data_IF_896461785950
#
_entry.id   IF_896461785950
#
_cell.length_a   1.000
_cell.length_b   1.000
_cell.length_c   1.000
_cell.angle_alpha   90.00
_cell.angle_beta   90.00
_cell.angle_gamma   90.00
#
_symmetry.space_group_name_H-M   'P 1'
#
loop_
_entity.id
_entity.type
_entity.pdbx_description
1 polymer ?
#
# COMPACT_ATOMS: atom_id res chain seq x y z
N UNK A 1 -27.10 -17.40 -11.54
CA UNK A 1 -26.82 -16.43 -12.06
C UNK A 1 -25.13 -16.02 -12.18
N UNK A 2 -24.95 -15.81 -13.62
CA UNK A 2 -23.36 -15.32 -13.78
C UNK A 2 -23.07 -13.90 -13.57
N UNK A 3 -21.64 -14.06 -12.73
CA UNK A 3 -21.30 -12.76 -12.39
C UNK A 3 -20.35 -11.52 -13.13
N UNK A 4 -20.14 -12.63 -14.19
CA UNK A 4 -19.14 -11.99 -14.88
C UNK A 4 -19.80 -10.80 -15.87
N UNK A 5 -19.03 -9.11 -15.64
CA UNK A 5 -19.36 -8.13 -16.69
C UNK A 5 -19.12 -8.11 -17.11
N UNK A 6 -19.37 -7.21 -18.38
CA UNK A 6 -18.72 -6.09 -19.78
C UNK A 6 -17.60 -5.59 -18.93
N UNK A 7 -16.41 -5.68 -20.07
CA UNK A 7 -15.27 -5.18 -19.67
C UNK A 7 -15.05 -3.17 -19.78
N UNK A 8 -15.90 -3.28 -19.94
CA UNK A 8 -16.66 -1.96 -20.32
C UNK A 8 -17.12 -1.28 -19.33
N UNK A 9 -17.48 -1.19 -18.47
CA UNK A 9 -18.49 -1.76 -16.78
C UNK A 9 -17.23 -1.49 -15.56
N UNK A 10 -15.37 -1.84 -16.36
CA UNK A 10 -14.56 -1.95 -15.17
C UNK A 10 -14.26 -0.73 -15.00
N UNK A 11 -13.97 -0.24 -13.87
CA UNK A 11 -13.70 0.85 -13.57
C UNK A 11 -11.97 1.53 -13.62
N UNK A 12 -11.49 2.19 -14.32
CA UNK A 12 -10.15 2.61 -14.59
C UNK A 12 -9.29 2.43 -13.07
N UNK A 13 -8.16 1.52 -12.93
CA UNK A 13 -7.44 1.32 -12.13
C UNK A 13 -6.09 2.62 -11.66
N UNK A 14 -6.13 3.62 -10.84
CA UNK A 14 -5.49 4.49 -10.53
C UNK A 14 -3.93 3.87 -10.65
N UNK A 15 -2.94 4.50 -11.27
CA UNK A 15 -1.44 4.07 -11.18
C UNK A 15 -0.95 4.12 -9.93
N UNK A 16 -0.70 2.62 -9.60
CA UNK A 16 0.63 2.52 -8.37
C UNK A 16 2.06 1.81 -8.86
N UNK A 17 2.61 2.52 -8.22
CA UNK A 17 4.06 2.24 -9.16
C UNK A 17 5.02 1.97 -7.61
N UNK A 18 5.92 1.19 -7.72
CA UNK A 18 6.88 0.80 -7.00
C UNK A 18 8.51 1.26 -7.82
N UNK A 19 9.14 2.23 -6.88
CA UNK A 19 10.21 2.82 -7.39
C UNK A 19 11.21 2.50 -6.16
N UNK A 20 12.65 2.01 -6.75
CA UNK A 20 13.97 1.40 -6.11
C UNK A 20 15.36 2.03 -6.62
N UNK A 21 15.99 2.22 -6.10
CA UNK A 21 17.35 2.34 -6.49
C UNK A 21 18.49 2.54 -5.26
N UNK A 22 19.61 2.94 -5.44
CA UNK A 22 20.68 3.19 -4.93
C UNK A 22 20.30 4.30 -3.65
N UNK A 23 20.92 4.25 -2.73
CA UNK A 23 20.98 5.50 -2.18
C UNK A 23 21.54 7.00 -2.60
N UNK A 24 20.45 8.20 -2.40
CA UNK A 24 21.13 9.35 -3.06
C UNK A 24 20.79 9.59 -4.69
N UNK A 25 20.35 8.19 -5.51
CA UNK A 25 20.35 8.64 -6.65
C UNK A 25 19.15 9.17 -7.03
N UNK A 26 18.18 10.04 -6.40
CA UNK A 26 17.36 10.84 -6.91
C UNK A 26 15.85 10.31 -6.90
N UNK A 27 15.77 8.79 -6.03
CA UNK A 27 14.02 8.99 -6.28
C UNK A 27 13.37 9.46 -5.86
N UNK A 28 13.35 10.39 -4.66
CA UNK A 28 12.51 11.18 -4.02
C UNK A 28 12.14 11.97 -5.01
N UNK A 29 12.99 12.55 -5.68
CA UNK A 29 13.02 13.78 -7.16
C UNK A 29 11.86 13.80 -7.92
N UNK A 30 11.56 12.92 -8.40
CA UNK A 30 10.49 12.00 -9.31
C UNK A 30 8.99 12.03 -8.52
N UNK A 31 9.15 11.93 -7.35
CA UNK A 31 7.87 12.13 -7.06
C UNK A 31 7.06 12.81 -6.32
N UNK A 32 7.66 14.38 -6.75
CA UNK A 32 6.90 15.68 -6.34
C UNK A 32 5.53 15.98 -7.00
N UNK A 33 4.25 14.98 -7.11
CA UNK A 33 3.52 14.77 -7.87
C UNK A 33 2.70 16.16 -7.09
N UNK A 34 2.12 16.89 -8.16
CA UNK A 34 0.65 17.69 -7.60
C UNK A 34 -0.41 17.61 -6.98
N UNK A 35 -0.28 17.89 -5.45
CA UNK A 35 -1.81 17.97 -4.30
C UNK A 35 -1.03 16.08 -4.17
N UNK A 36 0.39 15.93 -3.90
CA UNK A 36 0.60 15.05 -3.21
C UNK A 36 0.08 14.50 -1.41
N UNK A 37 -0.05 13.10 -1.13
CA UNK A 37 0.22 13.15 0.64
C UNK A 37 1.40 12.82 0.36
N UNK A 38 2.30 12.80 1.61
CA UNK A 38 3.62 12.42 1.23
C UNK A 38 4.06 11.83 2.67
N UNK A 39 4.21 10.58 2.75
CA UNK A 39 4.81 9.72 4.08
C UNK A 39 5.74 9.48 4.07
N UNK A 40 7.20 10.52 5.09
CA UNK A 40 8.19 9.97 4.65
C UNK A 40 9.03 9.63 6.61
N UNK A 41 9.49 8.55 6.25
CA UNK A 41 9.82 7.34 7.28
C UNK A 41 10.96 7.61 7.53
N UNK A 42 11.66 8.41 6.90
CA UNK A 42 13.34 8.59 7.06
C UNK A 42 13.57 9.79 7.50
N UNK A 43 12.69 11.01 7.07
CA UNK A 43 12.69 12.19 7.40
C UNK A 43 13.24 13.55 6.41
N UNK A 44 13.83 12.66 5.51
CA UNK A 44 14.48 13.56 4.59
C UNK A 44 13.80 14.48 3.89
N UNK A 45 12.34 14.22 4.02
CA UNK A 45 11.50 15.89 3.59
C UNK A 45 11.66 16.97 4.47
N UNK A 46 12.61 17.12 5.45
CA UNK A 46 12.70 17.73 6.64
C UNK A 46 13.67 18.82 6.04
N UNK A 47 14.65 18.58 4.72
CA UNK A 47 15.64 19.36 4.43
C UNK A 47 15.59 20.33 3.56
N UNK A 48 15.94 21.48 3.58
CA UNK A 48 15.14 22.67 2.98
C UNK A 48 15.15 22.86 1.65
N UNK A 49 15.56 21.87 0.78
CA UNK A 49 15.13 21.82 -0.64
C UNK A 49 14.59 20.85 -0.83
N UNK A 50 13.77 19.91 0.01
CA UNK A 50 12.66 19.17 -0.12
C UNK A 50 11.15 19.92 0.30
N UNK A 51 11.57 20.50 1.24
CA UNK A 51 10.62 21.14 1.94
C UNK A 51 10.12 22.28 0.89
N UNK A 52 11.40 23.16 0.17
CA UNK A 52 10.65 23.66 -1.63
C UNK A 52 9.95 23.17 -2.07
N UNK A 53 10.31 22.02 -2.75
CA UNK A 53 9.67 21.04 -3.50
C UNK A 53 7.98 20.64 -3.50
N UNK A 54 7.93 20.22 -2.07
CA UNK A 54 6.93 19.93 -0.81
C UNK A 54 5.83 20.94 -1.30
N UNK A 55 6.32 21.91 -1.09
CA UNK A 55 5.36 24.00 -0.85
C UNK A 55 5.18 23.85 -3.13
N UNK A 56 6.24 23.87 -3.06
CA UNK A 56 5.37 23.97 -4.80
C UNK A 56 4.51 22.72 -5.19
N UNK A 57 4.83 21.56 -4.95
CA UNK A 57 3.67 20.50 -5.47
C UNK A 57 2.47 20.80 -4.48
N UNK A 58 2.22 21.54 -3.27
CA UNK A 58 0.84 21.19 -2.60
C UNK A 58 0.44 20.58 -1.92
N UNK A 59 1.89 19.95 -1.69
CA UNK A 59 1.79 18.66 -0.44
C UNK A 59 1.46 18.35 0.62
N UNK A 60 0.90 17.55 1.16
CA UNK A 60 0.67 17.58 2.46
C UNK A 60 1.76 16.19 3.43
N UNK A 61 2.46 16.34 4.41
CA UNK A 61 3.66 15.62 4.71
C UNK A 61 3.49 15.42 6.30
N UNK A 62 3.53 13.97 6.19
CA UNK A 62 3.52 12.97 7.29
C UNK A 62 5.70 12.82 7.57
N UNK A 63 5.88 13.25 8.86
CA UNK A 63 7.17 13.12 8.84
C UNK A 63 7.50 11.81 9.94
N UNK A 64 8.57 11.08 10.49
CA UNK A 64 8.90 10.24 11.67
C UNK A 64 8.11 10.82 12.70
N UNK A 65 8.15 11.99 13.13
CA UNK A 65 7.73 12.73 14.39
C UNK A 65 5.97 12.46 14.96
N UNK A 66 5.96 12.15 13.28
CA UNK A 66 4.14 11.74 13.18
C UNK A 66 4.01 10.21 13.60
N UNK A 67 4.93 9.52 13.72
CA UNK A 67 5.05 7.75 13.33
C UNK A 67 4.97 7.39 11.93
N UNK A 68 5.12 8.17 11.11
CA UNK A 68 5.31 7.76 9.54
C UNK A 68 6.50 6.59 9.33
N UNK A 69 7.26 5.97 10.35
CA UNK A 69 8.22 4.82 9.93
C UNK A 69 7.09 3.49 11.00
N UNK A 70 5.93 3.53 11.13
CA UNK A 70 5.28 2.70 11.52
C UNK A 70 4.47 1.58 10.61
N UNK A 71 4.97 0.77 10.18
CA UNK A 71 3.54 0.55 9.00
C UNK A 71 2.05 0.40 9.41
N UNK A 72 1.54 0.33 10.67
CA UNK A 72 -0.15 0.18 11.53
C UNK A 72 -0.14 1.91 10.92
N UNK A 73 0.30 2.22 11.23
CA UNK A 73 0.19 4.12 10.97
C UNK A 73 0.16 4.69 9.57
N UNK A 74 1.32 3.75 9.04
CA UNK A 74 0.71 4.10 7.31
C UNK A 74 -0.49 3.44 6.66
N UNK A 75 -0.96 2.76 7.59
CA UNK A 75 -1.81 1.82 7.19
C UNK A 75 -3.31 2.61 7.24
N UNK A 76 -3.61 3.19 8.70
CA UNK A 76 -4.41 4.04 8.79
C UNK A 76 -4.58 5.05 8.56
N UNK A 77 -3.19 6.11 8.07
CA UNK A 77 -3.24 7.08 7.36
C UNK A 77 -3.89 6.99 5.63
N UNK A 78 -3.60 5.57 5.21
CA UNK A 78 -4.36 5.18 3.85
C UNK A 78 -5.71 4.99 4.03
N UNK A 79 -5.85 4.47 4.86
CA UNK A 79 -7.83 4.34 5.48
C UNK A 79 -7.95 5.49 5.63
N UNK A 80 -7.91 6.09 5.82
CA UNK A 80 -8.10 7.94 6.23
C UNK A 80 -8.05 8.46 5.13
N UNK A 81 -7.34 8.01 3.96
CA UNK A 81 -7.38 9.04 2.68
C UNK A 81 -8.76 8.33 1.76
N UNK A 82 -8.88 6.99 1.95
CA UNK A 82 -9.68 6.53 1.22
C UNK A 82 -11.86 6.39 2.17
N UNK A 83 -11.60 7.29 3.12
CA UNK A 83 -12.57 7.23 3.89
C UNK A 83 -12.96 8.86 4.09
N UNK A 84 -11.70 9.90 4.01
CA UNK A 84 -12.38 11.20 4.31
C UNK A 84 -12.95 11.80 2.52
N UNK A 85 -13.00 12.77 2.64
CA UNK A 85 -13.20 13.51 1.80
C UNK A 85 -11.74 14.86 1.94
N UNK A 86 -10.99 14.69 0.72
CA UNK A 86 -10.15 15.29 0.37
C UNK A 86 -9.95 15.87 -0.93
N UNK A 87 -8.86 16.57 -0.83
CA UNK A 87 -8.24 16.87 -2.80
C UNK A 87 -6.94 16.36 -3.21
N UNK A 88 -6.11 15.35 -2.11
CA UNK A 88 -5.20 14.95 -2.63
C UNK A 88 -5.19 13.76 -3.92
N UNK A 89 -4.42 13.99 -4.55
CA UNK A 89 -4.09 12.98 -5.81
C UNK A 89 -3.24 11.96 -5.78
N UNK A 90 -2.35 12.19 -5.25
CA UNK A 90 -1.29 11.15 -4.98
C UNK A 90 -1.09 10.70 -3.46
N UNK A 91 -0.46 9.30 -3.09
CA UNK A 91 -0.04 9.18 -2.29
C UNK A 91 1.93 8.42 -2.64
N UNK A 92 2.34 9.58 -1.67
CA UNK A 92 3.84 8.95 -1.93
C UNK A 92 4.14 8.43 -0.79
N UNK A 93 4.96 7.51 -0.65
CA UNK A 93 5.59 6.49 0.41
C UNK A 93 6.97 6.47 0.49
N UNK A 94 7.71 7.40 1.23
CA UNK A 94 9.26 6.97 1.11
C UNK A 94 9.68 6.91 2.26
N UNK A 95 10.62 5.87 3.04
CA UNK A 95 10.38 4.48 2.09
C UNK A 95 9.68 3.73 2.67
N UNK A 96 8.87 2.67 1.96
CA UNK A 96 8.45 1.72 2.29
C UNK A 96 9.61 0.51 3.55
N UNK A 97 10.33 0.48 2.56
CA UNK A 97 11.42 -0.28 2.88
C UNK A 97 11.96 0.27 4.16
N UNK A 98 11.80 1.22 5.04
CA UNK A 98 12.03 1.18 6.53
C UNK A 98 11.01 0.93 7.28
N UNK A 99 9.45 1.16 6.99
CA UNK A 99 8.46 0.46 7.18
C UNK A 99 8.39 -0.89 7.69
N UNK A 100 8.24 -1.54 6.61
CA UNK A 100 8.45 -2.67 6.53
C UNK A 100 9.51 -3.38 7.07
N UNK A 101 10.77 -2.99 7.52
CA UNK A 101 11.93 -3.67 8.03
C UNK A 101 11.76 -3.28 9.42
N UNK A 102 11.06 -2.24 9.77
CA UNK A 102 11.02 -1.61 11.25
C UNK A 102 9.95 -2.95 11.61
N UNK A 103 8.95 -2.91 11.09
CA UNK A 103 7.65 -3.87 11.49
C UNK A 103 8.90 -5.37 11.64
N UNK A 104 9.77 -6.02 10.72
CA UNK A 104 10.22 -7.07 10.88
C UNK A 104 10.85 -7.15 12.03
N UNK A 105 11.71 -6.18 12.57
CA UNK A 105 12.73 -6.11 13.57
C UNK A 105 11.82 -6.27 15.05
N UNK A 106 10.48 -5.29 15.16
CA UNK A 106 9.79 -5.90 16.40
C UNK A 106 9.25 -7.22 16.58
N UNK A 107 8.95 -7.77 15.43
CA UNK A 107 8.42 -8.80 16.01
C UNK A 107 9.68 -10.38 15.58
N UNK A 108 10.89 -10.12 15.38
CA UNK A 108 12.10 -10.41 15.64
C UNK A 108 12.87 -9.98 17.10
N UNK A 109 12.48 -9.16 17.73
CA UNK A 109 13.30 -8.91 19.04
C UNK A 109 11.90 -9.90 19.79
N UNK A 110 10.56 -9.60 19.55
CA UNK A 110 9.64 -10.19 20.23
C UNK A 110 9.64 -11.48 20.56
N UNK A 111 10.06 -12.16 19.66
CA UNK A 111 10.41 -13.64 19.79
C UNK A 111 11.81 -14.10 20.24
N UNK A 112 12.63 -13.09 20.12
CA UNK A 112 13.70 -13.57 21.07
C UNK A 112 13.98 -13.28 22.25
N UNK A 113 13.53 -12.02 22.82
CA UNK A 113 12.74 -12.10 24.12
C UNK A 113 11.90 -13.09 25.03
N UNK A 114 11.25 -14.06 23.91
CA UNK A 114 10.49 -15.05 24.21
C UNK A 114 11.72 -16.57 24.66
N UNK A 115 13.21 -15.85 24.14
CA UNK A 115 13.76 -17.11 24.69
C UNK A 115 14.15 -17.49 23.10
N UNK A 116 13.26 -18.06 22.30
CA UNK A 116 13.48 -18.24 21.01
C UNK A 116 13.96 -17.72 19.71
N UNK A 117 15.17 -18.38 18.72
CA UNK A 117 15.21 -17.94 17.43
C UNK A 117 14.59 -17.98 16.50
N UNK A 118 14.23 -16.98 16.21
CA UNK A 118 13.33 -16.98 14.82
C UNK A 118 13.83 -17.44 13.11
N UNK A 119 12.65 -18.48 12.99
CA UNK A 119 13.01 -20.10 12.04
C UNK A 119 11.83 -19.24 10.53
N UNK A 120 12.84 -19.74 9.56
CA UNK A 120 11.92 -20.16 8.26
C UNK A 120 11.05 -18.40 8.06
N UNK A 121 11.45 -17.48 8.47
CA UNK A 121 10.86 -16.10 8.30
C UNK A 121 9.70 -15.71 8.95
N UNK A 122 9.36 -16.32 9.87
CA UNK A 122 8.68 -16.12 10.92
C UNK A 122 8.53 -14.76 10.96
N UNK A 123 9.48 -13.85 11.33
CA UNK A 123 9.15 -12.68 12.07
C UNK A 123 8.72 -11.84 10.79
N UNK A 124 8.91 -12.27 9.67
CA UNK A 124 8.07 -11.16 8.80
C UNK A 124 6.72 -11.13 8.14
N UNK A 125 6.07 -12.59 9.23
CA UNK A 125 4.57 -12.52 9.22
C UNK A 125 3.64 -11.46 9.09
N UNK A 126 4.11 -10.62 10.61
CA UNK A 126 2.61 -9.37 10.65
C UNK A 126 3.24 -8.17 9.88
N UNK A 127 4.17 -7.92 9.10
CA UNK A 127 4.90 -7.01 7.84
C UNK A 127 4.02 -7.47 6.95
N UNK A 128 4.20 -8.75 6.38
CA UNK A 128 3.56 -9.48 4.98
C UNK A 128 2.16 -9.35 5.53
N UNK A 129 1.54 -9.48 6.42
CA UNK A 129 0.08 -9.19 6.60
C UNK A 129 -0.41 -7.91 6.71
N UNK A 130 0.21 -6.42 7.56
CA UNK A 130 -0.21 -5.37 7.27
C UNK A 130 0.19 -4.65 5.55
N UNK A 131 1.09 -5.43 4.93
CA UNK A 131 1.33 -4.85 3.79
C UNK A 131 0.34 -5.90 2.53
N UNK A 132 -0.30 -6.45 2.73
CA UNK A 132 -1.49 -7.19 2.06
C UNK A 132 -2.91 -6.52 2.57
N UNK A 133 -2.80 -5.75 3.76
CA UNK A 133 -3.80 -5.04 4.09
C UNK A 133 -3.95 -3.45 3.35
N UNK A 134 -2.64 -2.71 3.32
CA UNK A 134 -2.00 -2.06 3.01
C UNK A 134 -2.34 -1.54 1.19
N UNK A 135 -2.54 -2.76 0.49
CA UNK A 135 -2.76 -3.31 -0.61
C UNK A 135 -3.90 -3.15 -1.39
N UNK A 136 -4.73 -3.52 -0.44
CA UNK A 136 -6.25 -3.63 -0.15
C UNK A 136 -6.92 -2.15 -0.54
N UNK A 137 -6.59 -1.42 0.55
CA UNK A 137 -6.78 0.04 0.24
C UNK A 137 -6.20 0.77 -0.58
N UNK A 138 -5.51 -0.04 -1.19
CA UNK A 138 -4.80 0.99 -2.56
C UNK A 138 -5.99 0.81 -3.50
N UNK A 139 -6.69 -0.48 -3.33
CA UNK A 139 -8.26 -1.05 -4.48
C UNK A 139 -8.95 0.36 -4.42
N UNK A 140 -9.52 0.79 -3.27
CA UNK A 140 -10.02 1.91 -2.86
C UNK A 140 -9.87 3.10 -2.75
N UNK A 141 -8.84 3.82 -2.90
CA UNK A 141 -8.06 4.81 -3.03
C UNK A 141 -8.39 5.77 -4.76
N UNK A 142 -8.69 6.96 -5.00
CA UNK A 142 -9.14 7.52 -5.55
C UNK A 142 -7.75 8.76 -6.18
N UNK A 143 -6.50 7.82 -5.75
CA UNK A 143 -5.30 8.45 -5.90
C UNK A 143 -4.19 7.74 -6.48
N UNK A 144 -3.17 8.21 -7.04
CA UNK A 144 -1.88 7.62 -7.58
C UNK A 144 -1.26 7.07 -6.43
N UNK A 145 -0.23 6.05 -6.47
CA UNK A 145 0.41 5.81 -5.58
C UNK A 145 1.75 5.46 -5.93
N UNK A 146 2.82 5.71 -5.65
CA UNK A 146 4.36 5.36 -5.28
C UNK A 146 4.63 5.24 -4.23
N UNK A 147 5.56 3.96 -3.85
CA UNK A 147 5.70 3.51 -3.18
C UNK A 147 7.58 3.87 -3.10
N UNK A 148 8.20 4.32 -2.90
CA UNK A 148 9.95 3.87 -2.94
C UNK A 148 10.29 3.21 -2.32
N UNK A 149 11.08 2.03 -2.45
CA UNK A 149 12.26 1.44 -1.81
C UNK A 149 13.95 1.77 -1.79
N UNK A 150 14.32 1.32 -0.87
CA UNK A 150 16.52 0.87 -0.95
C UNK A 150 15.87 -0.19 -2.18
N UNK A 151 17.31 -0.06 -2.69
CA UNK A 151 17.91 -1.46 -3.94
C UNK A 151 18.42 -2.48 -2.34
N UNK A 152 18.36 -3.74 -3.10
CA UNK A 152 19.41 -4.72 -2.02
C UNK A 152 19.78 -5.45 -3.45
N UNK A 153 21.17 -6.33 -2.98
CA UNK A 153 21.24 -7.14 -3.88
C UNK A 153 20.26 -8.63 -4.48
N UNK A 154 20.07 -9.06 -5.97
CA UNK A 154 19.58 -10.04 -5.97
C UNK A 154 20.68 -11.41 -6.22
N UNK A 155 19.76 -12.02 -4.89
CA UNK A 155 20.66 -13.51 -5.39
C UNK A 155 19.87 -14.70 -5.84
N UNK A 156 21.02 -15.24 -6.61
CA UNK A 156 20.47 -16.60 -7.31
C UNK A 156 21.91 -17.99 -7.21
N UNK A 157 21.26 -19.49 -6.98
CA UNK A 157 22.09 -19.90 -6.95
C UNK A 157 23.74 -19.50 -5.86
N UNK A 158 23.95 -18.73 -4.67
CA UNK A 158 24.42 -18.01 -4.12
C UNK A 158 25.75 -17.01 -4.86
N UNK A 159 25.29 -16.74 -6.35
CA UNK A 159 25.95 -15.61 -7.05
C UNK A 159 24.77 -14.49 -7.20
N UNK A 160 25.34 -12.86 -6.87
CA UNK A 160 24.93 -11.53 -7.37
C UNK A 160 24.46 -11.98 -8.57
N UNK A 161 23.26 -11.65 -9.07
CA UNK A 161 22.92 -11.67 -10.28
C UNK A 161 21.85 -10.38 -10.96
N UNK A 162 21.88 -9.37 -9.96
CA UNK A 162 21.77 -8.44 -10.30
C UNK A 162 21.21 -7.41 -8.68
N UNK A 163 20.33 -6.24 -9.06
CA UNK A 163 19.71 -5.63 -8.08
C UNK A 163 18.11 -5.67 -7.93
N UNK A 164 17.33 -5.62 -6.46
CA UNK A 164 16.10 -5.83 -6.34
C UNK A 164 15.70 -4.60 -5.49
N UNK A 165 14.50 -4.36 -5.33
CA UNK A 165 13.51 -3.69 -3.85
C UNK A 165 13.87 -4.28 -2.77
N UNK A 166 14.29 -3.81 -1.52
CA UNK A 166 14.37 -3.92 -0.14
C UNK A 166 13.07 -3.84 0.60
N UNK A 167 11.97 -5.11 0.40
CA UNK A 167 10.70 -4.87 1.02
C UNK A 167 10.27 -6.47 0.43
N UNK A 168 8.56 -6.49 0.93
CA UNK A 168 8.13 -8.16 0.56
C UNK A 168 8.21 -8.32 -0.95
N UNK A 169 8.85 -9.32 -0.78
CA UNK A 169 9.46 -9.83 -2.01
C UNK A 169 8.05 -10.39 -3.17
N UNK A 170 7.22 -10.07 -2.13
CA UNK A 170 5.96 -10.45 -3.92
C UNK A 170 4.86 -8.92 -4.30
N UNK A 171 5.51 -7.31 -3.76
CA UNK A 171 4.92 -6.45 -3.53
C UNK A 171 5.29 -6.27 -4.99
N UNK A 172 6.14 -6.54 -5.55
CA UNK A 172 6.09 -6.31 -7.53
C UNK A 172 4.53 -7.28 -8.29
N UNK A 173 4.40 -7.93 -7.98
CA UNK A 173 2.87 -8.67 -8.62
C UNK A 173 1.61 -7.92 -8.42
N UNK A 174 1.72 -7.17 -6.93
CA UNK A 174 0.39 -6.24 -6.67
C UNK A 174 0.68 -5.25 -7.50
N UNK A 175 1.69 -4.08 -8.14
CA UNK A 175 1.91 -3.25 -8.28
C UNK A 175 1.59 -2.96 -10.30
N UNK A 176 1.49 -2.12 -10.80
CA UNK A 176 0.83 -2.02 -11.86
C UNK A 176 2.35 -1.23 -12.94
N UNK A 177 3.54 -0.96 -12.25
CA UNK A 177 4.51 0.10 -12.67
C UNK A 177 5.68 -0.23 -11.70
N UNK A 178 7.13 -1.05 -12.16
CA UNK A 178 7.74 -1.19 -11.04
C UNK A 178 8.93 -0.66 -12.06
N UNK A 179 10.00 0.31 -11.46
CA UNK A 179 10.50 1.07 -11.88
C UNK A 179 11.78 0.93 -10.71
N UNK A 180 13.31 0.43 -11.71
CA UNK A 180 14.83 0.81 -10.81
C UNK A 180 15.43 2.10 -11.57
N UNK A 181 15.59 3.01 -10.35
CA UNK A 181 15.95 4.53 -10.90
C UNK A 181 18.06 3.97 -11.18
N UNK A 182 18.37 4.41 -11.97
CA UNK A 182 19.59 3.88 -12.04
C UNK A 182 20.59 5.31 -13.09
N UNK A 183 21.78 5.49 -12.84
CA UNK A 183 22.66 6.97 -13.17
C UNK A 183 22.98 6.08 -14.36
N UNK A 184 23.18 6.61 -15.29
CA UNK A 184 23.85 6.59 -17.33
C UNK A 184 24.90 7.80 -17.09
N UNK A 185 25.79 8.00 -16.93
CA UNK A 185 26.73 9.36 -16.73
C UNK A 185 26.20 10.11 -15.87
N UNK A 186 26.10 11.36 -16.12
CA UNK A 186 25.49 12.62 -15.42
C UNK A 186 23.86 12.46 -15.66
N UNK A 187 23.20 11.56 -16.27
CA UNK A 187 21.77 11.36 -15.95
C UNK A 187 20.83 10.69 -15.60
N UNK A 188 19.82 11.09 -14.57
CA UNK A 188 19.21 10.09 -14.06
C UNK A 188 18.17 9.49 -14.46
N UNK A 189 17.93 8.20 -14.91
CA UNK A 189 16.72 7.30 -15.68
C UNK A 189 15.76 6.27 -14.69
N UNK A 190 14.68 6.36 -15.43
CA UNK A 190 14.23 4.76 -14.70
C UNK A 190 13.73 4.18 -15.92
N UNK A 191 14.96 2.45 -15.26
CA UNK A 191 14.37 1.60 -16.03
C UNK A 191 13.55 0.82 -15.66
N UNK A 192 12.72 0.71 -16.44
CA UNK A 192 11.04 -0.04 -16.58
C UNK A 192 11.54 -1.24 -16.43
N UNK A 193 10.96 -2.16 -14.93
CA UNK A 193 11.57 -3.13 -14.40
C UNK A 193 10.53 -4.41 -14.86
N UNK A 194 8.98 -3.68 -14.82
CA UNK A 194 7.51 -4.30 -14.96
C UNK A 194 6.45 -3.30 -15.37
N UNK A 195 5.90 -3.31 -16.37
CA UNK A 195 4.89 -2.86 -16.59
C UNK A 195 3.57 -3.11 -17.09
N UNK A 196 2.31 -2.62 -16.42
CA UNK A 196 1.01 -2.81 -17.24
C UNK A 196 -0.11 -2.10 -18.14
N UNK A 197 1.17 -1.16 -18.66
CA UNK A 197 1.12 0.05 -19.66
C UNK A 197 1.57 -0.24 -20.99
N UNK A 198 0.47 0.22 -21.95
CA UNK A 198 1.19 0.20 -23.13
C UNK A 198 2.44 0.91 -23.43
N UNK A 199 2.39 2.23 -22.99
CA UNK A 199 3.10 3.24 -23.27
C UNK A 199 4.28 3.20 -22.60
N UNK A 200 5.05 2.09 -21.26
CA UNK A 200 5.93 2.09 -20.68
C UNK A 200 6.09 0.43 -21.23
N UNK A 201 7.32 -0.05 -22.01
CA UNK A 201 7.53 -1.06 -22.54
C UNK A 201 8.92 -1.73 -20.98
N UNK A 202 8.63 -2.96 -20.93
CA UNK A 202 9.80 -3.54 -20.03
C UNK A 202 11.20 -3.56 -20.29
N UNK A 203 12.00 -2.87 -19.87
CA UNK A 203 13.61 -2.82 -20.22
C UNK A 203 13.93 -1.55 -20.88
N UNK A 204 12.57 -0.64 -21.47
CA UNK A 204 12.67 0.92 -21.66
C UNK A 204 13.56 1.49 -20.36
N UNK A 205 14.48 2.54 -20.86
CA UNK A 205 14.59 4.00 -19.99
C UNK A 205 13.94 4.78 -20.61
N UNK A 206 13.76 5.81 -19.11
CA UNK A 206 12.84 7.10 -19.19
C UNK A 206 13.10 7.79 -18.33
N UNK A 207 12.99 8.89 -18.96
CA UNK A 207 12.92 10.27 -17.81
C UNK A 207 12.33 10.01 -16.86
N UNK A 208 13.20 10.04 -15.51
CA UNK A 208 12.98 9.86 -14.09
C UNK A 208 12.11 11.44 -13.53
N UNK A 209 11.01 11.48 -14.01
CA UNK A 209 10.58 12.63 -13.97
C UNK A 209 9.06 12.91 -13.79
N UNK A 210 8.06 13.75 -12.63
CA UNK A 210 7.03 13.93 -12.77
C UNK A 210 6.19 13.84 -14.51
N UNK A 211 6.74 14.72 -15.06
CA UNK A 211 6.09 15.31 -16.27
C UNK A 211 5.76 14.03 -17.44
N UNK A 212 6.95 13.11 -17.50
CA UNK A 212 6.88 11.71 -18.16
C UNK A 212 5.96 10.73 -17.81
N UNK A 213 5.41 10.62 -16.48
CA UNK A 213 4.43 9.91 -15.96
C UNK A 213 3.22 10.05 -15.99
N UNK A 214 3.01 11.57 -15.40
CA UNK A 214 1.55 12.26 -15.37
C UNK A 214 0.93 12.27 -16.44
N UNK A 215 1.86 12.69 -17.68
CA UNK A 215 1.34 12.38 -19.50
C UNK A 215 -0.15 11.44 -19.24
N UNK A 216 1.05 10.03 -18.98
CA UNK A 216 0.09 8.83 -19.02
C UNK A 216 -0.98 8.71 -18.47
N UNK A 217 -1.30 9.36 -17.19
CA UNK A 217 -2.20 9.22 -16.12
C UNK A 217 -3.39 10.26 -15.90
N UNK A 218 -3.34 11.42 -16.34
CA UNK A 218 -3.95 12.30 -16.80
C UNK A 218 -5.33 12.64 -16.30
N UNK A 219 -5.58 11.35 -17.81
CA UNK A 219 -6.75 11.33 -17.94
C UNK A 219 -7.63 10.02 -17.63
N UNK A 220 -6.91 9.16 -16.70
CA UNK A 220 -7.78 8.82 -15.57
C UNK A 220 -8.69 9.56 -14.62
N UNK A 221 -9.39 10.07 -15.04
CA UNK A 221 -10.81 10.82 -13.97
C UNK A 221 -11.35 10.30 -13.26
N UNK A 222 -11.31 9.77 -11.67
CA UNK A 222 -11.77 9.11 -11.49
C UNK A 222 -12.69 9.91 -9.67
N UNK A 223 -14.18 10.37 -9.76
CA UNK A 223 -14.49 10.72 -8.77
C UNK A 223 -14.80 9.94 -8.27
N UNK A 224 -13.84 9.27 -7.17
CA UNK A 224 -14.24 7.92 -6.58
C UNK A 224 -15.03 8.99 -5.35
N UNK A 225 -16.41 8.11 -4.29
CA UNK A 225 -16.98 8.75 -3.38
C UNK A 225 -15.99 7.91 -2.42
N UNK A 226 -15.86 8.83 -1.66
CA UNK A 226 -15.19 8.14 0.08
C UNK A 226 -15.91 6.51 0.38
N UNK A 227 -14.92 6.07 0.81
CA UNK A 227 -15.50 4.86 1.20
C UNK A 227 -16.21 4.83 2.20
N UNK A 228 -17.77 4.41 2.39
CA UNK A 228 -18.29 4.39 4.05
C UNK A 228 -18.33 3.22 4.64
N UNK A 229 -17.87 3.30 5.92
CA UNK A 229 -17.48 2.55 7.06
C UNK A 229 -18.86 1.62 7.52
N UNK A 230 -18.71 0.44 8.27
CA UNK A 230 -20.12 0.35 8.98
C UNK A 230 -21.00 1.05 9.83
N UNK A 231 -21.66 0.73 9.98
CA UNK A 231 -23.06 1.85 10.49
C UNK A 231 -23.13 1.36 12.18
N UNK A 232 -23.82 2.02 13.11
CA UNK A 232 -23.54 1.41 14.08
C UNK A 232 -24.71 0.61 14.72
N UNK A 233 -25.19 0.36 13.84
CA UNK A 233 -26.67 -0.56 13.84
C UNK A 233 -25.59 -2.01 13.06
N UNK A 234 -25.11 -1.88 11.93
CA UNK A 234 -24.25 -2.96 11.59
C UNK A 234 -23.35 -3.56 12.35
N UNK A 235 -23.16 -2.90 13.31
CA UNK A 235 -21.50 -2.46 14.63
C UNK A 235 -22.69 -3.64 15.80
N UNK A 236 -23.72 -3.21 15.87
CA UNK A 236 -24.51 -3.55 17.16
C UNK A 236 -24.95 -5.26 16.40
N UNK A 237 -25.45 -5.51 15.18
CA UNK A 237 -26.13 -6.33 14.57
C UNK A 237 -25.03 -7.62 14.74
N UNK A 238 -23.77 -7.19 14.13
CA UNK A 238 -22.45 -8.23 14.44
C UNK A 238 -21.87 -8.36 15.91
N UNK A 239 -21.98 -7.99 16.73
CA UNK A 239 -21.86 -7.50 18.35
C UNK A 239 -22.65 -8.82 18.78
N UNK A 240 -23.91 -8.63 18.53
CA UNK A 240 -25.10 -9.47 18.88
C UNK A 240 -25.10 -10.81 18.45
N UNK A 241 -24.48 -11.34 17.31
CA UNK A 241 -23.99 -12.67 16.67
C UNK A 241 -22.88 -13.10 16.84
N UNK A 242 -21.93 -12.58 17.18
CA UNK A 242 -20.76 -13.14 17.65
C UNK A 242 -20.79 -13.32 19.37
N UNK A 243 -21.95 -12.55 20.06
CA UNK A 243 -21.69 -12.73 21.04
C UNK A 243 -22.98 -14.19 21.73
N UNK A 244 -23.85 -14.23 20.64
CA UNK A 244 -24.61 -15.47 20.48
C UNK A 244 -23.65 -16.95 20.08
N UNK A 245 -22.90 -16.87 19.73
CA UNK A 245 -22.26 -17.91 18.99
C UNK A 245 -20.94 -18.52 19.81
N UNK A 246 -20.70 -17.53 20.80
CA UNK A 246 -19.57 -17.52 21.58
C UNK A 246 -17.71 -17.02 21.38
N UNK A 247 -18.17 -15.64 20.14
CA UNK A 247 -17.03 -15.26 19.17
C UNK A 247 -17.27 -15.97 17.89
N UNK A 248 -16.32 -15.46 17.18
CA UNK A 248 -16.65 -15.30 15.45
C UNK A 248 -15.14 -16.44 15.44
N UNK A 249 -15.25 -17.53 15.10
CA UNK A 249 -14.01 -18.31 14.70
C UNK A 249 -13.36 -17.85 13.13
N UNK A 250 -14.29 -16.66 12.45
CA UNK A 250 -13.60 -17.06 11.22
C UNK A 250 -13.23 -15.11 10.98
N UNK A 251 -13.24 -14.48 12.20
CA UNK A 251 -13.05 -12.73 12.28
C UNK A 251 -11.99 -12.51 11.78
N UNK A 252 -10.63 -12.91 11.60
CA UNK A 252 -9.46 -12.64 10.86
C UNK A 252 -9.61 -12.93 9.45
N UNK A 253 -10.32 -14.18 9.06
CA UNK A 253 -10.30 -13.75 7.45
C UNK A 253 -11.61 -12.92 6.95
N UNK A 254 -12.26 -12.32 7.67
CA UNK A 254 -13.10 -11.59 8.05
C UNK A 254 -12.60 -9.88 7.57
N UNK A 255 -11.63 -9.86 8.62
CA UNK A 255 -10.36 -8.87 8.77
C UNK A 255 -9.50 -8.80 7.32
N UNK A 256 -8.82 -10.08 7.16
CA UNK A 256 -7.84 -10.11 6.19
C UNK A 256 -8.62 -10.07 4.86
N UNK A 257 -10.29 -10.07 4.76
CA UNK A 257 -10.47 -9.84 3.11
C UNK A 257 -10.92 -8.32 3.06
N UNK A 258 -10.98 -7.86 4.20
CA UNK A 258 -11.50 -6.13 4.35
C UNK A 258 -10.16 -5.52 3.96
N UNK A 259 -9.27 -6.04 4.39
CA UNK A 259 -8.02 -5.34 4.80
C UNK A 259 -7.96 -4.38 6.15
N UNK A 260 -8.58 -4.74 7.27
CA UNK A 260 -8.83 -4.10 8.40
C UNK A 260 -8.26 -5.08 9.71
N UNK A 261 -8.49 -4.74 10.98
CA UNK A 261 -8.37 -4.86 12.07
C UNK A 261 -9.08 -4.62 13.43
N UNK A 262 -10.20 -4.19 12.73
CA UNK A 262 -11.57 -4.20 13.95
C UNK A 262 -12.45 -3.85 13.21
N UNK A 263 -13.92 -4.06 13.70
CA UNK A 263 -14.75 -4.39 13.43
C UNK A 263 -15.73 -2.75 12.08
N UNK A 264 -15.03 -1.71 13.51
CA UNK A 264 -15.19 -0.22 13.23
C UNK A 264 -14.79 -0.03 12.09
N UNK A 265 -13.79 -0.25 11.11
CA UNK A 265 -13.08 -0.28 10.17
C UNK A 265 -13.35 -0.79 9.10
N UNK A 266 -14.63 -2.08 9.15
CA UNK A 266 -14.94 -2.62 7.70
C UNK A 266 -16.01 -1.86 7.07
N UNK A 267 -15.42 -2.00 5.59
CA UNK A 267 -16.15 -1.27 4.79
C UNK A 267 -17.98 -1.98 4.78
N UNK A 268 -19.01 -0.72 4.88
CA UNK A 268 -20.20 -0.91 5.20
C UNK A 268 -20.59 -2.05 4.12
N UNK A 269 -20.18 -2.39 2.94
CA UNK A 269 -20.58 -3.06 2.01
C UNK A 269 -19.59 -4.46 2.68
N UNK A 270 -18.82 -4.44 3.03
CA UNK A 270 -18.52 -5.37 3.30
C UNK A 270 -18.67 -6.12 4.88
N UNK A 271 -19.19 -5.54 5.74
CA UNK A 271 -19.73 -5.86 6.72
C UNK A 271 -21.47 -6.39 6.92
N UNK A 272 -22.11 -6.01 5.98
CA UNK A 272 -23.26 -6.40 5.15
C UNK A 272 -23.54 -7.84 4.73
N UNK A 273 -22.05 -8.37 4.01
CA UNK A 273 -22.01 -9.09 3.42
C UNK A 273 -21.41 -10.41 4.71
N UNK A 274 -20.70 -9.74 5.42
CA UNK A 274 -20.04 -10.78 6.90
C UNK A 274 -21.60 -10.97 7.69
N UNK A 275 -22.50 -9.75 7.92
CA UNK A 275 -23.58 -10.31 8.33
C UNK A 275 -24.38 -11.22 8.03
N UNK A 276 -24.57 -11.28 6.58
CA UNK A 276 -25.69 -11.85 5.82
C UNK A 276 -25.15 -13.44 5.84
N UNK A 277 -23.77 -13.55 5.80
CA UNK A 277 -23.48 -15.05 6.05
C UNK A 277 -23.86 -15.33 7.15
N UNK A 278 -23.46 -14.75 8.21
CA UNK A 278 -23.82 -15.37 9.58
C UNK A 278 -25.07 -15.53 9.75
N UNK A 279 -26.32 -14.57 9.50
CA UNK A 279 -27.56 -14.81 9.57
C UNK A 279 -28.07 -15.99 9.23
N UNK A 280 -27.59 -16.58 7.44
CA UNK A 280 -27.68 -18.04 6.67
C UNK A 280 -27.18 -18.89 7.66
N UNK A 281 -25.87 -18.75 8.27
CA UNK A 281 -25.99 -20.26 9.12
C UNK A 281 -26.30 -20.39 10.28
N UNK A 282 -26.88 -19.28 10.89
CA UNK A 282 -27.41 -18.99 11.88
C UNK A 282 -29.10 -19.91 11.94
N UNK A 283 -29.79 -19.46 11.07
CA UNK A 283 -31.28 -20.22 10.37
C UNK A 283 -30.88 -21.84 9.47
N UNK A 284 -29.52 -21.84 9.20
CA UNK A 284 -29.57 -23.03 8.35
C UNK A 284 -29.11 -24.07 9.79
N UNK A 285 -28.49 -23.87 10.77
CA UNK A 285 -28.49 -24.65 12.17
C UNK A 285 -29.67 -24.60 12.68
N UNK A 286 -30.81 -24.51 12.40
CA UNK A 286 -32.06 -24.76 13.24
C UNK A 286 -33.13 -25.42 12.37
N UNK A 287 -32.75 -25.69 11.19
CA UNK A 287 -33.60 -26.79 9.94
C UNK A 287 -32.93 -27.87 10.06
#
# INVERSE_FOLDING_TARGET
MLRAKSPALAKPARPRMLVYGEAGIGKTWGSFWENAYFIDTEGGASLPNYVEQLEKCNAHYLGPEDGAGDLSIILSEVMALATLQHDRKTLVIDSITKAYNSCVQVEHDRIVETGRTPQFGQEKKPAVALMRRLIRWFDRLDMNVIMIAHEKPLWQDGEEIGKTYDCWDKLRYELNLVLQIVSLGDEVKARIVKSRYDAFKAYDLVDWNVRTFSKHFEHINRKAKPVQLATSEQLETISAIISQEGGCPFEEKWFDAAGVTTWEQMPRDAMGKCITYWETQLNGAIA
#
